data_IF_493442729286
#
_entry.id   IF_493442729286
#
_cell.length_a   1.000
_cell.length_b   1.000
_cell.length_c   1.000
_cell.angle_alpha   90.00
_cell.angle_beta   90.00
_cell.angle_gamma   90.00
#
_symmetry.space_group_name_H-M   'P 1'
#
loop_
_entity.id
_entity.type
_entity.pdbx_description
1 polymer ?
#
# COMPACT_ATOMS: atom_id res chain seq x y z
N UNK A 1 2.59 -19.69 1.50
CA UNK A 1 1.66 -20.17 2.29
C UNK A 1 1.68 -22.11 2.65
N UNK A 2 0.81 -22.66 1.55
CA UNK A 2 0.61 -23.55 1.36
C UNK A 2 1.25 -24.52 1.66
N UNK A 3 2.20 -24.56 0.86
CA UNK A 3 3.56 -25.23 0.76
C UNK A 3 4.12 -25.49 1.95
N UNK A 4 4.42 -24.02 2.91
CA UNK A 4 5.11 -23.74 3.60
C UNK A 4 4.17 -24.35 5.34
N UNK A 5 2.98 -24.59 5.11
CA UNK A 5 1.95 -25.45 6.04
C UNK A 5 1.75 -26.95 5.85
N UNK A 6 2.38 -27.79 4.53
CA UNK A 6 2.85 -29.07 4.07
C UNK A 6 4.20 -29.18 4.89
N UNK A 7 4.83 -28.49 5.12
CA UNK A 7 6.59 -28.68 5.50
C UNK A 7 6.33 -28.39 7.14
N UNK A 8 6.25 -26.99 7.01
CA UNK A 8 5.92 -26.34 8.97
C UNK A 8 4.89 -26.47 9.34
N UNK A 9 4.79 -27.75 10.70
CA UNK A 9 3.26 -27.77 11.65
C UNK A 9 4.27 -27.27 12.73
N UNK A 10 3.79 -26.06 13.03
CA UNK A 10 4.04 -26.07 14.75
C UNK A 10 3.66 -26.35 15.65
N UNK A 11 5.07 -26.89 16.73
CA UNK A 11 4.37 -28.13 17.90
C UNK A 11 3.11 -27.82 18.37
N UNK A 12 2.70 -26.38 18.58
CA UNK A 12 1.50 -25.61 19.40
C UNK A 12 0.60 -25.19 17.97
N UNK A 13 -0.42 -25.87 17.55
CA UNK A 13 -1.10 -25.01 16.87
C UNK A 13 -2.65 -24.00 17.57
N UNK A 14 -2.06 -22.91 17.73
CA UNK A 14 -2.98 -21.81 18.28
C UNK A 14 -4.02 -21.59 17.34
N UNK A 15 -5.24 -22.09 17.95
CA UNK A 15 -6.73 -21.94 17.64
C UNK A 15 -7.15 -20.35 18.09
N UNK A 16 -8.20 -20.06 17.42
CA UNK A 16 -8.95 -18.89 17.65
C UNK A 16 -8.69 -18.26 18.63
N UNK A 17 -7.40 -17.02 18.80
CA UNK A 17 -7.53 -16.30 20.30
C UNK A 17 -6.48 -16.93 21.24
N UNK A 18 -5.77 -17.61 20.51
CA UNK A 18 -4.47 -17.79 21.17
C UNK A 18 -4.38 -18.95 22.09
N UNK A 19 -5.61 -19.47 22.10
CA UNK A 19 -5.40 -20.70 23.08
C UNK A 19 -5.25 -21.87 22.34
N UNK A 20 -4.09 -22.82 22.92
CA UNK A 20 -3.74 -23.96 22.23
C UNK A 20 -5.15 -25.02 22.04
N UNK A 21 -5.15 -25.37 20.66
CA UNK A 21 -6.03 -26.39 20.11
C UNK A 21 -5.92 -27.79 21.09
N UNK A 22 -6.46 -28.08 22.18
CA UNK A 22 -6.24 -29.04 22.71
C UNK A 22 -6.40 -30.40 21.13
N UNK A 23 -5.57 -31.60 21.12
CA UNK A 23 -5.99 -32.50 20.44
C UNK A 23 -5.74 -32.07 18.81
N UNK A 24 -5.00 -31.13 18.76
CA UNK A 24 -4.67 -30.20 17.17
C UNK A 24 -3.11 -31.79 16.49
N UNK A 25 -2.48 -32.80 17.09
CA UNK A 25 -1.99 -33.82 16.81
C UNK A 25 -2.77 -34.91 16.45
N UNK A 26 -4.18 -34.72 16.90
CA UNK A 26 -4.81 -35.85 16.56
C UNK A 26 -6.30 -35.69 15.22
N UNK A 27 -6.74 -34.46 14.72
CA UNK A 27 -7.51 -34.13 13.96
C UNK A 27 -7.35 -33.01 13.13
N UNK A 28 -5.84 -33.35 12.77
CA UNK A 28 -5.24 -32.72 11.21
C UNK A 28 -6.21 -33.47 10.48
N UNK A 29 -6.56 -34.96 10.47
CA UNK A 29 -7.31 -35.79 9.40
C UNK A 29 -8.61 -35.68 9.20
N UNK A 30 -9.03 -33.85 9.86
CA UNK A 30 -10.48 -33.89 9.22
C UNK A 30 -10.76 -33.68 7.45
N UNK A 31 -10.59 -34.55 7.03
CA UNK A 31 -11.39 -34.89 5.79
C UNK A 31 -12.47 -34.74 5.78
N UNK A 32 -12.81 -34.18 5.82
CA UNK A 32 -14.05 -33.06 5.66
C UNK A 32 -13.78 -32.72 4.25
N UNK A 33 -14.17 -32.98 2.88
CA UNK A 33 -14.55 -32.58 2.23
C UNK A 33 -15.44 -31.25 2.38
N UNK A 34 -15.03 -30.44 1.49
CA UNK A 34 -15.45 -28.82 1.84
C UNK A 34 -17.05 -28.48 1.04
N UNK A 35 -17.65 -29.71 1.07
CA UNK A 35 -18.72 -30.16 0.44
C UNK A 35 -19.21 -29.14 -0.82
N UNK A 36 -18.23 -28.43 -1.48
CA UNK A 36 -18.20 -27.22 -2.74
C UNK A 36 -17.86 -28.33 -3.93
N UNK A 37 -18.29 -27.66 -4.98
CA UNK A 37 -18.05 -28.50 -6.25
C UNK A 37 -17.09 -27.47 -6.92
N UNK A 38 -15.79 -27.89 -7.66
CA UNK A 38 -15.29 -27.27 -8.57
C UNK A 38 -15.75 -25.92 -9.05
N UNK A 39 -17.03 -26.41 -9.23
CA UNK A 39 -17.87 -25.04 -10.46
C UNK A 39 -17.94 -24.00 -9.16
N UNK A 40 -17.80 -24.41 -8.11
CA UNK A 40 -18.41 -23.07 -6.89
C UNK A 40 -17.21 -22.68 -6.05
N UNK A 41 -16.11 -23.28 -6.21
CA UNK A 41 -14.74 -23.38 -6.03
C UNK A 41 -14.34 -21.89 -7.29
N UNK A 42 -14.36 -22.37 -8.28
CA UNK A 42 -13.90 -21.79 -9.48
C UNK A 42 -14.56 -20.02 -9.66
N UNK A 43 -16.31 -20.46 -9.38
CA UNK A 43 -17.17 -19.06 -9.18
C UNK A 43 -16.48 -18.68 -8.03
N UNK A 44 -16.42 -18.42 -7.02
CA UNK A 44 -15.53 -18.02 -5.92
C UNK A 44 -14.95 -17.24 -5.93
N UNK A 45 -13.16 -17.94 -6.85
CA UNK A 45 -12.27 -17.28 -7.58
C UNK A 45 -12.15 -16.26 -8.72
N UNK A 46 -13.43 -16.38 -9.36
CA UNK A 46 -13.80 -15.77 -10.66
C UNK A 46 -13.20 -14.33 -10.45
N UNK A 47 -13.69 -13.48 -9.35
CA UNK A 47 -13.85 -12.12 -9.35
C UNK A 47 -12.08 -11.54 -9.22
N UNK A 48 -11.60 -12.39 -8.28
CA UNK A 48 -10.43 -12.49 -8.12
C UNK A 48 -9.56 -12.49 -9.28
N UNK A 49 -9.65 -13.72 -10.13
CA UNK A 49 -9.04 -13.80 -11.51
C UNK A 49 -9.10 -12.92 -12.39
N UNK A 50 -10.34 -12.45 -12.56
CA UNK A 50 -10.90 -11.34 -13.74
C UNK A 50 -10.38 -10.27 -12.96
N UNK A 51 -9.96 -9.94 -11.74
CA UNK A 51 -9.57 -8.30 -11.11
C UNK A 51 -8.00 -8.87 -11.68
N UNK A 52 -6.82 -9.62 -11.31
CA UNK A 52 -5.85 -9.73 -11.67
C UNK A 52 -5.88 -9.67 -13.38
N UNK A 53 -6.76 -10.61 -14.10
CA UNK A 53 -6.50 -10.56 -15.54
C UNK A 53 -6.47 -9.22 -16.11
N UNK A 54 -7.52 -8.27 -15.66
CA UNK A 54 -7.56 -6.98 -16.52
C UNK A 54 -7.01 -6.31 -16.07
N UNK A 55 -6.33 -5.70 -14.63
CA UNK A 55 -5.27 -5.25 -14.10
C UNK A 55 -4.33 -5.50 -14.48
N UNK A 56 -3.67 -6.71 -14.50
CA UNK A 56 -2.12 -6.88 -15.06
C UNK A 56 -2.77 -6.37 -16.64
N UNK A 57 -3.38 -7.04 -17.39
CA UNK A 57 -3.52 -6.58 -18.77
C UNK A 57 -3.68 -5.01 -19.36
N UNK A 58 -3.97 -4.22 -17.90
CA UNK A 58 -4.58 -2.97 -18.40
C UNK A 58 -3.19 -1.76 -17.87
N UNK A 59 -2.30 -2.78 -16.88
CA UNK A 59 -1.31 -1.61 -16.09
C UNK A 59 -0.09 -2.38 -16.80
N UNK A 60 0.12 -3.52 -17.18
CA UNK A 60 1.64 -3.59 -17.28
C UNK A 60 2.42 -2.79 -18.66
N UNK A 61 3.39 -3.11 -18.58
CA UNK A 61 4.42 -2.38 -19.16
C UNK A 61 4.08 -2.44 -20.57
N UNK A 62 3.17 -3.35 -21.52
CA UNK A 62 2.84 -3.37 -23.09
C UNK A 62 1.23 -2.10 -22.77
N UNK A 63 0.70 -1.69 -21.98
CA UNK A 63 -0.41 -1.00 -21.70
C UNK A 63 0.19 0.65 -21.83
N UNK A 64 -0.32 1.34 -23.36
CA UNK A 64 -0.30 2.44 -22.93
C UNK A 64 -1.42 3.38 -22.03
N UNK A 65 -2.22 3.35 -21.30
CA UNK A 65 -3.56 3.83 -21.02
C UNK A 65 -2.99 4.20 -19.60
N UNK A 66 -1.90 3.47 -19.02
CA UNK A 66 -2.25 4.64 -18.10
C UNK A 66 -1.64 6.14 -18.05
N UNK A 67 -0.76 6.09 -19.09
CA UNK A 67 0.09 7.06 -19.60
C UNK A 67 -0.42 8.05 -20.06
N UNK A 68 -1.46 8.19 -20.53
CA UNK A 68 -2.70 8.95 -21.56
C UNK A 68 -3.07 9.97 -20.40
N UNK A 69 -3.07 11.00 -20.72
CA UNK A 69 -3.33 12.36 -20.27
C UNK A 69 -4.10 13.13 -20.93
N UNK A 70 -5.48 13.42 -20.31
CA UNK A 70 -7.12 14.35 -20.59
C UNK A 70 -6.34 15.52 -20.76
N UNK A 71 -6.24 15.93 -19.13
CA UNK A 71 -5.95 17.36 -18.74
C UNK A 71 -4.77 17.42 -18.51
N UNK A 72 -4.31 18.69 -18.82
CA UNK A 72 -2.94 18.90 -17.93
C UNK A 72 -3.20 20.31 -17.47
N UNK A 73 -2.58 20.76 -15.91
CA UNK A 73 -2.74 21.96 -15.70
C UNK A 73 -1.33 22.26 -15.17
N UNK A 74 -0.52 23.34 -15.25
CA UNK A 74 0.57 23.28 -14.40
C UNK A 74 0.46 25.05 -14.01
N UNK A 75 1.39 25.25 -13.16
CA UNK A 75 1.36 26.47 -12.67
C UNK A 75 3.15 26.47 -11.92
N UNK A 76 3.39 27.91 -12.57
CA UNK A 76 4.70 28.23 -12.71
C UNK A 76 5.09 28.36 -10.65
N UNK A 77 5.57 28.26 -9.42
CA UNK A 77 5.88 28.39 -8.31
C UNK A 77 7.42 28.43 -8.18
N UNK A 78 7.54 29.12 -7.05
CA UNK A 78 8.92 29.78 -6.72
C UNK A 78 9.87 28.42 -6.32
N UNK A 79 10.98 27.72 -6.77
CA UNK A 79 11.95 26.30 -5.66
C UNK A 79 12.06 26.91 -4.11
N UNK A 80 11.73 26.15 -3.51
CA UNK A 80 11.53 26.28 -1.68
C UNK A 80 13.44 25.92 -1.71
N UNK A 81 14.03 25.00 -2.60
CA UNK A 81 15.24 24.02 -2.24
C UNK A 81 16.39 25.00 -3.11
N UNK A 82 15.92 25.66 -4.39
CA UNK A 82 17.16 26.40 -5.06
C UNK A 82 16.62 27.79 -4.95
N UNK A 83 17.36 29.11 -4.71
CA UNK A 83 16.84 29.85 -5.16
C UNK A 83 17.32 30.54 -6.58
N UNK A 84 15.88 31.30 -6.79
CA UNK A 84 15.86 31.82 -8.39
C UNK A 84 15.75 30.90 -9.20
N UNK A 85 15.09 29.24 -8.78
CA UNK A 85 14.46 28.51 -9.96
C UNK A 85 13.24 28.24 -9.60
N UNK A 86 12.29 28.40 -10.90
CA UNK A 86 10.74 27.96 -10.80
C UNK A 86 10.72 26.42 -11.42
N UNK A 87 9.65 26.08 -9.93
CA UNK A 87 9.54 24.58 -10.39
C UNK A 87 7.48 24.70 -10.82
N UNK A 88 7.55 23.58 -11.77
CA UNK A 88 6.19 23.53 -12.40
C UNK A 88 5.41 22.51 -11.13
N UNK A 89 4.61 23.42 -11.18
CA UNK A 89 3.44 22.13 -9.77
C UNK A 89 2.40 21.87 -10.99
N UNK A 90 2.81 20.70 -11.49
CA UNK A 90 1.48 20.08 -12.40
C UNK A 90 0.53 18.93 -11.76
N UNK A 91 -0.51 18.98 -12.26
CA UNK A 91 -1.59 18.27 -12.43
C UNK A 91 -1.97 17.43 -13.57
N UNK A 92 -1.89 16.31 -13.70
CA UNK A 92 -2.01 15.65 -15.05
C UNK A 92 -3.34 14.40 -14.52
N UNK A 93 -4.77 15.19 -14.74
CA UNK A 93 -6.00 14.31 -15.22
C UNK A 93 -5.74 12.87 -15.97
N UNK A 94 -5.33 11.75 -15.52
CA UNK A 94 -5.11 10.65 -15.91
C UNK A 94 -6.46 9.74 -15.51
N UNK A 95 -7.33 9.74 -16.54
CA UNK A 95 -8.17 8.73 -16.48
C UNK A 95 -8.34 7.24 -16.56
N UNK A 96 -7.20 6.67 -16.92
CA UNK A 96 -7.23 4.97 -17.00
C UNK A 96 -6.28 4.81 -16.46
N UNK A 97 -5.89 5.39 -15.21
CA UNK A 97 -5.06 4.63 -14.15
C UNK A 97 -6.09 3.10 -13.10
N UNK A 98 -5.19 3.12 -12.55
CA UNK A 98 -5.73 1.09 -12.16
C UNK A 98 -6.88 1.20 -11.20
N UNK A 99 -7.56 2.62 -10.79
CA UNK A 99 -8.66 2.44 -10.22
C UNK A 99 -9.95 2.25 -11.51
N UNK A 100 -9.71 2.51 -12.57
CA UNK A 100 -10.38 2.56 -13.34
C UNK A 100 -10.29 1.20 -13.90
N UNK A 101 -9.21 0.52 -14.24
CA UNK A 101 -8.96 -0.93 -14.50
C UNK A 101 -9.68 -2.04 -13.04
N UNK A 102 -9.91 -1.32 -12.28
CA UNK A 102 -10.87 -2.17 -10.99
C UNK A 102 -11.94 -1.86 -11.64
N UNK A 103 -12.51 -0.92 -11.80
CA UNK A 103 -13.81 -0.41 -12.29
C UNK A 103 -14.01 -1.53 -13.76
N UNK A 104 -13.58 -1.58 -14.68
CA UNK A 104 -13.32 -2.63 -15.60
C UNK A 104 -13.96 -4.08 -15.40
N UNK A 105 -13.06 -3.81 -14.28
CA UNK A 105 -12.86 -5.78 -13.65
C UNK A 105 -14.08 -5.77 -13.16
N UNK A 106 -14.69 -4.87 -12.39
CA UNK A 106 -16.19 -5.24 -11.46
C UNK A 106 -17.28 -4.92 -12.38
N UNK A 107 -16.89 -4.61 -13.50
CA UNK A 107 -18.26 -5.06 -14.71
C UNK A 107 -18.43 -5.54 -15.00
N UNK A 108 -16.91 -6.76 -15.83
CA UNK A 108 -16.78 -7.70 -16.72
C UNK A 108 -17.51 -8.98 -15.26
N UNK A 109 -16.90 -9.05 -14.09
CA UNK A 109 -17.30 -9.70 -12.98
C UNK A 109 -19.00 -9.70 -12.79
N UNK A 110 -19.29 -8.52 -12.92
CA UNK A 110 -21.25 -8.19 -12.73
C UNK A 110 -21.65 -8.89 -14.04
N UNK A 111 -21.38 -8.98 -15.08
CA UNK A 111 -21.92 -9.60 -16.51
C UNK A 111 -21.52 -11.18 -16.22
N UNK A 112 -20.01 -11.60 -15.87
CA UNK A 112 -20.44 -13.03 -15.83
C UNK A 112 -20.88 -13.95 -14.54
N UNK A 113 -21.66 -12.82 -13.45
CA UNK A 113 -22.04 -13.17 -12.53
C UNK A 113 -23.84 -12.92 -12.48
N UNK A 114 -24.05 -12.48 -13.93
CA UNK A 114 -25.79 -11.70 -14.30
C UNK A 114 -26.09 -11.30 -13.37
N UNK A 115 -25.58 -10.17 -12.42
CA UNK A 115 -26.03 -9.17 -11.39
C UNK A 115 -27.75 -8.76 -11.98
N UNK A 116 -28.55 -8.74 -10.97
CA UNK A 116 -29.80 -8.31 -11.58
C UNK A 116 -29.82 -6.71 -11.30
N UNK A 117 -30.09 -5.73 -12.17
CA UNK A 117 -29.75 -4.51 -11.78
C UNK A 117 -30.54 -3.84 -10.51
N UNK A 118 -31.76 -4.50 -10.16
CA UNK A 118 -31.78 -4.35 -8.75
C UNK A 118 -30.61 -4.64 -7.52
N UNK A 119 -29.98 -5.33 -7.77
CA UNK A 119 -29.20 -5.66 -6.88
C UNK A 119 -28.10 -4.79 -6.96
N UNK A 120 -27.36 -4.60 -8.32
CA UNK A 120 -26.72 -3.52 -8.86
C UNK A 120 -26.49 -2.18 -7.73
N UNK A 121 -27.92 -1.65 -7.72
CA UNK A 121 -28.38 -0.63 -7.55
C UNK A 121 -28.01 -0.54 -5.79
N UNK A 122 -28.44 -1.47 -5.21
CA UNK A 122 -28.04 -2.23 -3.81
C UNK A 122 -26.82 -2.22 -3.19
N UNK A 123 -25.90 -2.06 -4.23
CA UNK A 123 -24.69 -2.67 -3.94
C UNK A 123 -24.04 -1.23 -4.37
N UNK A 124 -24.48 -0.18 -4.91
CA UNK A 124 -23.64 1.16 -5.05
C UNK A 124 -24.42 1.88 -3.96
N UNK A 125 -25.80 1.83 -3.51
CA UNK A 125 -25.87 2.52 -2.38
C UNK A 125 -25.27 2.23 -1.32
N UNK A 126 -25.13 0.86 -1.09
CA UNK A 126 -24.23 0.04 0.14
C UNK A 126 -22.76 0.72 0.30
N UNK A 127 -22.16 0.61 -0.90
CA UNK A 127 -20.31 0.91 -1.35
C UNK A 127 -20.56 2.49 -1.05
N UNK A 128 -21.39 2.88 -1.70
CA UNK A 128 -21.65 4.93 -1.52
C UNK A 128 -21.62 5.12 0.21
N UNK A 129 -22.75 4.86 0.87
CA UNK A 129 -22.44 4.89 2.23
C UNK A 129 -21.67 4.48 3.31
N UNK A 130 -21.31 3.22 2.78
CA UNK A 130 -19.54 3.04 3.47
C UNK A 130 -18.44 3.53 2.95
N UNK A 131 -18.17 4.31 1.68
CA UNK A 131 -16.99 4.57 0.97
C UNK A 131 -16.91 6.16 1.26
N UNK A 132 -18.22 7.32 1.52
CA UNK A 132 -18.11 8.24 1.38
C UNK A 132 -17.28 9.25 2.54
N UNK A 133 -16.76 8.99 3.58
CA UNK A 133 -16.11 9.27 4.46
C UNK A 133 -14.43 10.01 3.70
N UNK A 134 -14.15 8.31 3.37
CA UNK A 134 -13.11 8.12 2.70
C UNK A 134 -12.55 8.99 1.68
N UNK A 135 -13.63 8.90 0.48
CA UNK A 135 -13.26 9.82 -0.15
C UNK A 135 -13.27 11.01 0.18
N UNK A 136 -14.07 12.11 0.47
CA UNK A 136 -13.92 13.16 1.39
C UNK A 136 -12.39 13.23 1.79
N UNK A 137 -11.96 12.11 2.91
CA UNK A 137 -10.74 12.31 3.41
C UNK A 137 -9.35 12.39 1.82
N UNK A 138 -9.55 11.38 1.04
CA UNK A 138 -8.36 10.86 0.28
C UNK A 138 -8.67 13.00 -0.60
N UNK A 139 -9.48 13.64 -0.69
CA UNK A 139 -9.68 14.93 -1.12
C UNK A 139 -8.53 16.12 -0.60
N UNK A 140 -8.92 15.57 1.02
CA UNK A 140 -8.07 16.31 1.87
C UNK A 140 -6.54 16.04 2.34
N UNK A 141 -6.31 15.26 1.87
CA UNK A 141 -5.00 14.26 2.12
C UNK A 141 -4.17 14.85 0.74
N UNK A 142 -5.10 14.66 -0.06
CA UNK A 142 -4.11 14.97 -1.71
C UNK A 142 -4.16 17.09 -1.40
N UNK A 143 -4.95 17.51 -0.98
CA UNK A 143 -4.42 18.57 -0.80
C UNK A 143 -3.86 19.26 -0.30
N UNK A 144 -3.96 19.00 0.95
CA UNK A 144 -2.61 18.96 2.50
C UNK A 144 -1.13 18.30 1.68
N UNK A 145 -0.84 17.43 0.91
CA UNK A 145 -0.09 17.06 0.28
C UNK A 145 0.65 17.90 -0.80
N UNK A 146 -0.01 18.66 -1.80
CA UNK A 146 0.35 19.52 -2.45
C UNK A 146 0.79 21.13 -1.84
N UNK A 147 -0.04 21.17 -0.87
CA UNK A 147 0.03 22.27 -0.08
C UNK A 147 1.71 22.32 0.84
N UNK A 148 1.72 21.05 1.22
CA UNK A 148 2.82 20.44 1.83
C UNK A 148 4.28 20.16 1.39
N UNK A 149 4.22 19.63 -0.06
CA UNK A 149 5.27 19.75 -1.00
C UNK A 149 5.31 21.12 -1.59
N UNK A 150 4.55 22.34 -1.79
CA UNK A 150 4.97 23.21 -2.64
C UNK A 150 5.28 24.47 -1.72
N UNK A 151 4.42 24.89 -0.66
CA UNK A 151 5.04 25.41 0.37
C UNK A 151 6.49 25.43 0.86
N UNK A 152 7.28 24.47 0.54
CA UNK A 152 8.59 24.27 0.91
C UNK A 152 9.03 23.33 2.24
N UNK A 153 7.57 23.02 3.00
CA UNK A 153 7.33 22.20 4.24
C UNK A 153 8.40 20.80 4.09
N UNK A 154 7.88 20.42 3.06
CA UNK A 154 8.93 19.19 2.68
C UNK A 154 10.21 19.37 2.53
N UNK A 155 10.40 20.02 1.94
CA UNK A 155 12.12 20.85 1.48
C UNK A 155 13.15 21.13 2.88
N UNK A 156 12.32 21.80 3.28
CA UNK A 156 12.80 22.36 4.51
C UNK A 156 13.26 21.25 5.94
N UNK A 157 12.14 20.24 5.78
CA UNK A 157 12.22 19.26 6.65
C UNK A 157 13.18 18.27 6.15
N UNK A 158 13.22 17.61 4.75
CA UNK A 158 14.35 17.14 4.19
C UNK A 158 16.02 17.68 4.09
N UNK A 159 16.15 18.91 4.42
CA UNK A 159 17.49 19.32 4.81
C UNK A 159 17.72 19.22 6.28
N UNK A 160 17.24 19.44 7.11
CA UNK A 160 17.41 19.04 8.27
C UNK A 160 18.04 17.54 8.18
N UNK A 161 16.90 17.14 8.14
CA UNK A 161 16.97 15.20 7.70
C UNK A 161 18.32 14.60 7.27
N UNK A 162 18.82 15.41 6.31
CA UNK A 162 19.62 15.44 5.35
C UNK A 162 21.08 15.37 6.19
N UNK A 163 21.11 16.48 7.56
CA UNK A 163 22.05 16.56 8.75
C UNK A 163 22.51 14.89 9.33
N UNK A 164 21.69 14.00 9.37
CA UNK A 164 22.06 12.26 9.54
C UNK A 164 22.59 11.84 8.62
N UNK A 165 23.11 12.56 7.68
CA UNK A 165 23.93 12.04 6.84
C UNK A 165 23.30 10.41 6.27
N UNK A 166 24.19 9.69 5.52
CA UNK A 166 23.97 8.01 4.90
C UNK A 166 22.38 7.09 6.43
N UNK A 167 23.18 8.03 7.85
CA UNK A 167 22.35 7.23 8.89
C UNK A 167 20.60 7.04 8.70
N UNK A 168 20.59 8.03 7.68
CA UNK A 168 18.90 8.25 7.30
C UNK A 168 18.52 7.31 7.09
N UNK A 169 19.04 6.01 6.14
CA UNK A 169 18.46 5.47 5.31
C UNK A 169 18.03 4.30 6.45
N UNK A 170 18.63 4.28 7.67
CA UNK A 170 17.53 3.71 8.50
C UNK A 170 16.53 4.00 9.11
N UNK A 171 15.82 5.26 9.30
CA UNK A 171 15.01 6.68 9.47
C UNK A 171 14.14 6.22 8.33
N UNK A 172 14.40 5.72 7.26
CA UNK A 172 13.24 6.53 6.25
C UNK A 172 12.46 4.72 6.14
N UNK A 173 12.49 3.75 6.79
CA UNK A 173 11.32 3.10 6.65
C UNK A 173 10.57 3.00 8.00
N UNK A 174 11.22 3.48 9.02
CA UNK A 174 10.66 3.78 10.11
C UNK A 174 9.41 5.33 9.80
N UNK A 175 9.62 6.31 9.27
CA UNK A 175 8.80 7.56 9.12
C UNK A 175 7.89 6.91 8.26
N UNK A 176 7.97 5.90 7.12
CA UNK A 176 6.47 5.48 6.62
C UNK A 176 6.07 4.32 7.32
N UNK A 177 6.36 3.42 8.82
CA UNK A 177 5.61 2.70 9.15
C UNK A 177 4.81 4.02 9.98
N UNK A 178 5.81 5.07 10.92
CA UNK A 178 4.51 6.05 11.67
C UNK A 178 3.52 6.15 11.41
N UNK A 179 3.60 7.26 9.69
CA UNK A 179 2.71 7.62 9.02
C UNK A 179 1.60 7.01 8.69
N UNK A 180 2.00 5.60 8.19
CA UNK A 180 0.20 5.14 8.28
C UNK A 180 0.07 4.66 9.70
N UNK A 181 0.63 4.22 10.61
CA UNK A 181 0.42 3.74 11.88
C UNK A 181 -0.70 4.35 12.34
N UNK A 182 -0.75 6.42 11.85
CA UNK A 182 -1.27 7.31 12.22
C UNK A 182 -2.53 7.64 10.79
N UNK A 183 -2.10 7.35 9.83
CA UNK A 183 -2.61 7.53 8.62
C UNK A 183 -4.00 6.68 8.32
N UNK A 184 -3.31 5.61 8.67
CA UNK A 184 -3.78 4.28 8.16
C UNK A 184 -3.84 4.06 7.05
N UNK A 185 -3.18 4.45 6.21
CA UNK A 185 -3.20 4.61 4.29
C UNK A 185 -1.58 4.92 3.74
N UNK A 186 -1.57 3.27 3.10
CA UNK A 186 0.12 4.00 2.82
C UNK A 186 0.31 4.86 1.32
N UNK A 187 -1.08 5.32 0.51
CA UNK A 187 -1.12 6.24 -0.65
C UNK A 187 -1.29 7.45 0.67
N UNK A 188 -1.70 7.77 1.50
CA UNK A 188 -1.73 9.53 2.25
C UNK A 188 -0.74 9.53 3.16
N UNK A 189 -0.01 8.48 3.70
CA UNK A 189 1.93 8.69 3.69
C UNK A 189 2.66 8.78 3.24
N UNK A 190 2.49 8.38 1.76
CA UNK A 190 3.22 8.89 0.58
C UNK A 190 2.70 9.80 -0.83
N UNK A 191 2.01 10.29 -0.05
CA UNK A 191 1.58 11.57 -0.91
C UNK A 191 2.29 12.91 0.13
N UNK A 192 2.06 12.44 0.91
CA UNK A 192 2.83 13.19 2.49
C UNK A 192 4.47 13.40 2.12
N UNK A 193 4.68 12.05 2.36
CA UNK A 193 6.72 12.05 2.72
C UNK A 193 7.51 11.13 1.89
N UNK A 194 6.74 10.99 0.66
CA UNK A 194 7.19 10.14 -0.73
C UNK A 194 8.42 11.24 -1.41
N UNK A 195 7.86 12.25 -1.45
CA UNK A 195 8.69 13.49 -2.24
C UNK A 195 9.52 14.03 -1.36
N UNK A 196 9.45 13.79 0.48
CA UNK A 196 10.18 14.41 1.53
C UNK A 196 10.97 13.60 1.36
N UNK A 197 11.17 12.17 1.00
CA UNK A 197 12.08 11.03 1.30
C UNK A 197 12.74 11.20 0.01
N UNK A 198 12.47 11.39 -1.19
CA UNK A 198 13.33 11.49 -2.31
C UNK A 198 13.97 12.95 -2.49
N UNK A 199 14.02 14.09 -1.61
CA UNK A 199 14.48 15.24 -1.61
C UNK A 199 15.87 15.10 -0.74
N UNK A 200 15.64 14.00 0.56
CA UNK A 200 16.80 13.91 1.70
C UNK A 200 17.36 12.93 0.69
N UNK A 201 17.01 11.65 0.15
CA UNK A 201 17.69 10.92 -0.87
C UNK A 201 18.53 11.40 -2.31
N UNK A 202 18.03 12.94 -2.67
CA UNK A 202 19.05 13.85 -3.59
C UNK A 202 19.75 14.15 -2.72
N UNK A 203 19.78 14.92 -1.81
CA UNK A 203 20.66 16.26 -0.94
C UNK A 203 21.85 14.85 -0.59
N UNK A 204 21.28 13.78 -0.01
CA UNK A 204 22.65 12.63 0.03
C UNK A 204 23.21 11.21 -0.90
N UNK A 205 22.68 12.17 -2.28
CA UNK A 205 22.99 11.44 -3.12
C UNK A 205 22.53 9.71 -3.13
N UNK A 206 21.85 9.64 -2.47
CA UNK A 206 21.38 7.78 -2.62
C UNK A 206 21.11 7.63 -3.89
N UNK A 207 20.16 5.94 -4.34
CA UNK A 207 19.87 5.91 -5.55
C UNK A 207 18.33 6.56 -5.33
N UNK A 208 18.03 7.20 -6.53
CA UNK A 208 16.59 8.18 -6.13
C UNK A 208 15.47 7.54 -5.72
N UNK A 209 15.23 5.94 -6.21
CA UNK A 209 14.07 5.38 -5.65
C UNK A 209 14.13 4.93 -4.27
N UNK A 210 15.33 4.28 -3.44
CA UNK A 210 15.82 3.60 -2.55
C UNK A 210 15.02 4.16 -1.47
N UNK A 211 14.94 4.97 -0.76
CA UNK A 211 14.61 6.17 -0.12
C UNK A 211 12.77 5.73 0.43
N UNK A 212 12.24 6.21 -1.00
CA UNK A 212 10.88 6.59 -1.54
C UNK A 212 10.73 4.71 -1.36
N UNK A 213 10.89 3.99 -1.85
CA UNK A 213 10.78 2.58 -1.83
C UNK A 213 10.58 2.26 -0.29
N UNK A 214 11.68 2.52 0.74
CA UNK A 214 11.79 1.88 2.20
C UNK A 214 10.88 2.67 2.65
N UNK A 215 10.13 3.80 2.89
CA UNK A 215 9.05 4.07 2.94
C UNK A 215 7.67 3.74 2.68
N UNK A 216 7.60 3.54 1.47
CA UNK A 216 6.11 2.58 0.99
C UNK A 216 6.11 1.55 1.66
N UNK A 217 7.18 0.60 1.78
CA UNK A 217 7.17 -0.75 2.12
C UNK A 217 6.87 -0.82 3.86
N UNK A 218 7.94 0.20 4.46
CA UNK A 218 7.61 0.64 5.78
C UNK A 218 6.02 0.86 6.11
N UNK A 219 5.35 1.86 5.45
CA UNK A 219 4.16 1.89 5.62
C UNK A 219 3.09 0.52 4.96
N UNK A 220 3.93 -0.14 4.52
CA UNK A 220 2.63 -1.50 4.70
C UNK A 220 2.95 -2.35 6.11
N UNK A 221 4.40 -2.22 6.49
CA UNK A 221 4.13 -3.27 7.52
C UNK A 221 3.97 -2.38 8.94
N UNK A 222 3.56 -1.22 8.91
CA UNK A 222 2.82 -0.24 9.95
C UNK A 222 1.03 -0.69 9.97
N UNK A 223 0.61 -1.07 8.53
CA UNK A 223 -0.73 -1.16 8.35
C UNK A 223 -1.69 -2.07 9.62
N UNK A 224 -0.95 -3.66 10.31
CA UNK A 224 -1.27 -4.14 11.03
C UNK A 224 -1.41 -3.67 12.74
N UNK A 225 -0.74 -2.27 13.04
CA UNK A 225 -1.18 -1.50 13.93
C UNK A 225 -1.69 -0.21 13.88
N UNK A 226 -2.35 -0.01 12.49
CA UNK A 226 -2.99 1.19 12.38
C UNK A 226 -4.37 0.75 13.02
N UNK A 227 -5.13 1.85 13.77
CA UNK A 227 -6.57 1.67 14.53
C UNK A 227 -7.40 1.17 13.27
N UNK A 228 -7.49 2.18 12.40
CA UNK A 228 -8.65 2.45 11.12
C UNK A 228 -8.84 0.44 10.35
N UNK A 229 -7.23 0.51 10.06
CA UNK A 229 -7.16 -0.94 8.93
C UNK A 229 -7.35 -2.13 10.12
N UNK A 230 -6.82 -2.28 11.59
CA UNK A 230 -7.12 -2.87 12.79
C UNK A 230 -8.52 -3.36 12.60
N UNK A 231 -9.29 -1.99 12.97
CA UNK A 231 -10.71 -2.05 12.67
C UNK A 231 -11.79 -3.07 11.95
N UNK A 232 -11.18 -2.59 10.74
CA UNK A 232 -11.64 -3.16 9.48
C UNK A 232 -11.34 -4.74 9.45
N UNK A 233 -10.26 -5.32 9.90
CA UNK A 233 -9.65 -6.61 10.01
C UNK A 233 -10.41 -6.88 11.17
N UNK A 234 -10.99 -6.39 12.16
CA UNK A 234 -11.94 -7.59 13.44
C UNK A 234 -13.24 -7.32 12.89
N UNK A 235 -13.61 -6.47 12.13
CA UNK A 235 -15.62 -6.65 12.00
C UNK A 235 -15.30 -7.48 11.41
N UNK A 236 -15.04 -8.73 11.20
CA UNK A 236 -15.67 -10.39 10.90
C UNK A 236 -15.04 -11.03 11.99
N UNK A 237 -14.26 -10.39 12.83
CA UNK A 237 -13.89 -11.76 13.97
C UNK A 237 -14.44 -11.56 15.67
N UNK A 238 -14.32 -11.97 16.50
CA UNK A 238 -14.49 -12.00 17.70
C UNK A 238 -14.49 -10.70 18.81
N UNK A 239 -13.06 -10.13 17.68
CA UNK A 239 -12.67 -9.23 18.64
C UNK A 239 -12.95 -7.88 17.96
N UNK A 240 -14.17 -7.49 17.68
CA UNK A 240 -15.13 -6.31 17.22
C UNK A 240 -15.07 -5.60 18.31
N UNK A 241 -14.96 -4.15 18.49
CA UNK A 241 -14.77 -3.38 19.71
C UNK A 241 -13.27 -3.81 20.70
N UNK A 242 -12.60 -4.58 19.92
CA UNK A 242 -11.15 -5.21 21.22
C UNK A 242 -10.00 -4.66 20.11
N UNK A 243 -10.04 -4.10 19.23
CA UNK A 243 -8.65 -3.72 18.17
C UNK A 243 -7.43 -3.40 19.19
N UNK A 244 -7.48 -2.69 20.47
CA UNK A 244 -6.59 -2.81 21.09
C UNK A 244 -5.64 -4.40 21.42
N UNK A 245 -6.53 -5.23 21.16
CA UNK A 245 -5.77 -6.67 21.71
C UNK A 245 -4.94 -7.53 20.28
N UNK A 246 -5.23 -6.76 19.41
CA UNK A 246 -4.89 -7.45 18.36
C UNK A 246 -3.74 -6.51 17.73
N UNK A 247 -3.96 -5.05 18.12
CA UNK A 247 -2.47 -4.22 17.74
C UNK A 247 -1.88 -4.52 18.61
N UNK A 248 -1.63 -5.05 19.83
CA UNK A 248 -0.60 -5.37 20.88
C UNK A 248 -0.31 -6.59 20.61
N UNK A 249 -0.81 -7.12 19.99
CA UNK A 249 -0.43 -8.76 19.52
C UNK A 249 0.58 -8.57 18.35
N UNK A 250 -0.11 -7.52 17.32
CA UNK A 250 0.61 -7.51 16.17
C UNK A 250 1.88 -6.28 16.20
N UNK A 251 1.90 -5.50 16.46
CA UNK A 251 2.98 -4.55 17.30
C UNK A 251 4.72 -4.79 17.76
N UNK A 252 4.67 -6.09 18.34
CA UNK A 252 6.25 -6.91 18.35
C UNK A 252 6.36 -7.50 17.03
N UNK A 253 5.61 -7.95 15.75
CA UNK A 253 5.78 -8.83 15.10
C UNK A 253 6.19 -7.47 13.75
N UNK A 254 5.14 -6.75 13.82
CA UNK A 254 5.22 -5.33 12.51
C UNK A 254 6.97 -4.69 13.04
N UNK A 255 7.54 -4.73 14.61
CA UNK A 255 8.90 -3.99 14.82
C UNK A 255 10.04 -4.86 14.41
N UNK A 256 9.70 -6.79 14.46
CA UNK A 256 10.41 -7.38 14.10
C UNK A 256 11.07 -7.42 12.32
N UNK A 257 9.21 -7.03 11.68
CA UNK A 257 9.69 -7.49 10.29
C UNK A 257 10.69 -5.14 9.62
N UNK A 258 9.78 -4.64 10.74
CA UNK A 258 10.71 -3.29 10.55
C UNK A 258 12.41 -3.22 10.62
N UNK A 259 12.56 -3.94 11.76
CA UNK A 259 14.24 -4.36 11.58
C UNK A 259 14.97 -4.98 10.90
N UNK A 260 13.96 -6.08 10.09
CA UNK A 260 14.08 -6.92 8.57
C UNK A 260 14.58 -5.69 7.49
N UNK A 261 13.17 -5.32 7.75
CA UNK A 261 13.52 -4.34 6.34
C UNK A 261 14.30 -3.12 6.71
N UNK A 262 14.69 -2.70 7.43
CA UNK A 262 16.04 -1.55 7.91
C UNK A 262 17.72 -2.55 7.39
N UNK A 263 17.74 -3.87 7.55
CA UNK A 263 18.40 -4.35 7.28
C UNK A 263 18.51 -4.42 5.83
N UNK A 264 17.64 -5.26 5.36
CA UNK A 264 17.44 -5.08 3.83
C UNK A 264 17.90 -3.65 3.13
N UNK A 265 17.10 -2.77 3.74
CA UNK A 265 17.41 -1.18 3.34
C UNK A 265 19.07 -1.23 3.32
N UNK A 266 19.45 -1.17 4.19
CA UNK A 266 21.01 -0.89 4.48
C UNK A 266 22.29 -2.10 3.62
N UNK A 267 21.42 -3.30 3.41
CA UNK A 267 22.52 -3.86 2.61
C UNK A 267 22.18 -3.84 1.46
N UNK A 268 21.11 -3.48 1.09
CA UNK A 268 20.68 -3.15 -0.70
C UNK A 268 21.89 -1.59 -1.31
N UNK A 269 21.83 -1.10 -0.09
CA UNK A 269 22.72 0.26 -0.24
C UNK A 269 24.42 -0.08 -0.29
N UNK A 270 24.83 -1.14 0.36
CA UNK A 270 26.40 -1.31 0.57
C UNK A 270 26.28 -2.24 -0.74
N UNK A 271 25.81 -3.00 -0.86
CA UNK A 271 26.07 -4.45 -2.12
C UNK A 271 25.41 -4.26 -3.64
N UNK A 272 24.08 -3.39 -3.31
CA UNK A 272 23.73 -3.21 -4.94
C UNK A 272 23.04 -2.05 -4.72
N UNK A 273 24.04 -1.00 -4.94
CA UNK A 273 23.62 0.78 -5.40
C UNK A 273 22.72 1.13 -6.48
N UNK A 274 23.20 0.27 -7.55
CA UNK A 274 22.51 0.35 -8.75
C UNK A 274 20.92 -0.42 -9.03
N UNK A 275 20.90 -1.01 -7.95
CA UNK A 275 19.32 -1.93 -8.49
C UNK A 275 18.46 -1.24 -8.06
N UNK A 276 18.47 0.23 -7.92
CA UNK A 276 17.40 1.04 -7.31
C UNK A 276 17.65 3.02 -8.44
N UNK A 277 18.54 2.50 -8.90
CA UNK A 277 18.65 3.77 -10.23
C UNK A 277 17.67 3.92 -11.03
N UNK A 278 17.25 4.89 -11.58
CA UNK A 278 16.47 4.71 -12.59
C UNK A 278 17.07 4.67 -14.11
N UNK A 279 16.60 3.62 -15.14
CA UNK A 279 17.52 3.76 -16.58
C UNK A 279 17.64 5.10 -17.08
N UNK A 280 19.05 5.15 -17.57
CA UNK A 280 19.39 6.76 -18.07
C UNK A 280 17.91 6.52 -19.01
N UNK A 281 17.61 8.02 -19.46
CA UNK A 281 16.32 8.14 -20.55
C UNK A 281 17.25 7.63 -21.58
N UNK A 282 16.97 7.61 -22.77
CA UNK A 282 17.09 7.15 -24.24
C UNK A 282 17.94 8.40 -24.45
N UNK A 283 18.52 8.33 -25.32
CA UNK A 283 19.16 9.38 -25.21
C UNK A 283 18.75 10.14 -26.78
N UNK A 284 18.24 11.13 -26.76
CA UNK A 284 17.59 11.86 -27.71
C UNK A 284 18.45 12.93 -28.99
#
# INVERSE_FOLDING_TARGET
VLVLLKVWQPAQVLGYGGKPIAGAGANATSTKEHGLSIGDIIQAWMPIAVLLGVVIAWTGPWSKLPGKVWMHWDVAAASSITQGVTIKAAFDFKPYVGGTAILASWIVVALLLRISGAQLVEIFKKTWSQMWGALLVGVFIFGLAYVYNFSGMAASLAKAFAELGPAFIVVAPILGFIGVALSGSNTSTNAMFGKFQALVGQILNFPPLLLPTVNSVGAEIGKPVAPQTASVGVSTTRFVRNEGEVIRHNFGWCLAVLVYLILISVACYLFFPDIMRLPAPPAS
#
